data_IF_559511382535
#
_entry.id   IF_559511382535
#
_cell.length_a   1.000
_cell.length_b   1.000
_cell.length_c   1.000
_cell.angle_alpha   90.00
_cell.angle_beta   90.00
_cell.angle_gamma   90.00
#
_symmetry.space_group_name_H-M   'P 1'
#
loop_
_entity.id
_entity.type
_entity.pdbx_description
1 polymer ?
#
# COMPACT_ATOMS: atom_id res chain seq x y z
N UNK A 1 15.62 -19.50 12.88
CA UNK A 1 16.25 -18.27 12.68
C UNK A 1 16.62 -18.26 11.21
N UNK A 2 15.73 -17.22 10.18
CA UNK A 2 16.84 -17.01 9.04
C UNK A 2 17.99 -16.57 9.39
N UNK A 3 19.30 -17.01 8.70
CA UNK A 3 20.60 -16.49 8.67
C UNK A 3 19.94 -14.71 7.70
N UNK A 4 20.22 -13.57 8.53
CA UNK A 4 20.13 -12.41 7.90
C UNK A 4 21.40 -12.69 6.86
N UNK A 5 21.50 -12.65 5.32
CA UNK A 5 21.86 -12.51 4.04
C UNK A 5 22.52 -11.07 4.62
N UNK A 6 24.00 -11.00 4.96
CA UNK A 6 24.21 -9.46 5.23
C UNK A 6 25.22 -9.35 3.75
N UNK A 7 24.39 -8.38 2.91
CA UNK A 7 24.76 -7.41 2.36
C UNK A 7 26.52 -7.45 1.79
N UNK A 8 27.73 -8.00 1.52
CA UNK A 8 28.67 -7.67 1.50
C UNK A 8 29.16 -6.81 0.50
N UNK A 9 28.90 -6.67 -0.48
CA UNK A 9 29.20 -6.22 -1.53
C UNK A 9 28.06 -5.99 -2.51
N UNK A 10 27.57 -4.67 -3.23
CA UNK A 10 26.87 -4.37 -3.91
C UNK A 10 27.01 -5.00 -5.04
N UNK A 11 25.84 -5.21 -5.97
CA UNK A 11 26.11 -5.54 -7.17
C UNK A 11 25.81 -4.18 -8.11
N UNK A 12 26.95 -4.82 -9.21
CA UNK A 12 27.21 -3.50 -10.41
C UNK A 12 25.69 -3.03 -11.07
N UNK A 13 25.41 -1.98 -11.06
CA UNK A 13 24.08 -1.18 -11.40
C UNK A 13 23.94 -1.99 -13.18
N UNK A 14 25.48 -1.73 -13.85
CA UNK A 14 25.13 -2.36 -15.24
C UNK A 14 25.37 -3.49 -15.83
N UNK A 15 25.41 -4.63 -14.67
CA UNK A 15 25.46 -5.95 -14.40
C UNK A 15 23.91 -6.66 -14.06
N UNK A 16 23.47 -5.64 -12.95
CA UNK A 16 22.00 -6.15 -12.83
C UNK A 16 21.57 -5.27 -12.10
N UNK A 17 20.93 -4.23 -12.44
CA UNK A 17 19.90 -3.29 -11.97
C UNK A 17 18.80 -3.30 -10.69
N UNK A 18 18.62 -4.44 -11.23
CA UNK A 18 17.25 -5.06 -9.89
C UNK A 18 17.60 -5.20 -8.79
N UNK A 19 19.33 -6.33 -8.95
CA UNK A 19 20.15 -6.63 -7.55
C UNK A 19 20.54 -5.40 -6.99
N UNK A 20 20.91 -4.78 -7.71
CA UNK A 20 22.20 -3.45 -7.66
C UNK A 20 20.95 -2.27 -6.74
N UNK A 21 19.80 -2.26 -6.94
CA UNK A 21 18.66 -1.61 -6.07
C UNK A 21 18.92 -1.94 -5.02
N UNK A 22 17.95 -3.20 -4.61
CA UNK A 22 17.53 -3.84 -3.78
C UNK A 22 19.33 -4.51 -2.35
N UNK A 23 20.40 -4.80 -3.31
CA UNK A 23 21.10 -4.43 -2.56
C UNK A 23 21.51 -3.13 -1.65
N UNK A 24 21.69 -2.33 -2.52
CA UNK A 24 21.65 -1.02 -1.95
C UNK A 24 20.38 -0.68 -1.26
N UNK A 25 19.50 -0.56 -1.08
CA UNK A 25 18.42 -0.28 -0.16
C UNK A 25 18.55 -1.36 1.03
N UNK A 26 18.94 -2.04 1.01
CA UNK A 26 19.51 -3.14 1.99
C UNK A 26 20.50 -2.95 2.85
N UNK A 27 21.63 -2.32 2.01
CA UNK A 27 23.02 -2.05 2.70
C UNK A 27 23.29 -0.86 3.22
N UNK A 28 22.18 0.24 3.00
CA UNK A 28 21.64 1.61 3.50
C UNK A 28 20.54 1.20 4.94
N UNK A 29 19.96 0.40 5.15
CA UNK A 29 19.41 0.05 6.17
C UNK A 29 18.11 0.26 6.03
N UNK A 30 17.76 1.11 4.93
CA UNK A 30 16.45 1.34 4.40
C UNK A 30 15.16 0.69 4.62
N UNK A 31 15.67 -0.87 4.35
CA UNK A 31 14.39 -2.10 4.37
C UNK A 31 15.09 -3.23 4.91
N UNK A 32 13.94 -3.72 5.27
CA UNK A 32 14.37 -4.75 5.56
C UNK A 32 13.20 -6.19 5.00
N UNK A 33 13.51 -7.61 4.75
CA UNK A 33 12.85 -8.65 3.62
C UNK A 33 11.64 -8.88 5.22
N UNK A 34 9.85 -8.73 4.84
CA UNK A 34 9.12 -9.69 5.87
C UNK A 34 9.43 -10.78 5.67
N UNK A 35 8.55 -11.81 6.57
CA UNK A 35 8.02 -13.21 6.25
C UNK A 35 7.28 -13.16 5.56
N UNK A 36 6.20 -11.84 5.04
CA UNK A 36 5.20 -12.23 4.07
C UNK A 36 5.83 -11.95 2.58
N UNK A 37 5.66 -12.72 1.68
CA UNK A 37 5.95 -12.26 0.00
C UNK A 37 5.33 -10.90 -0.33
N UNK A 38 6.68 -10.30 -0.85
CA UNK A 38 6.08 -8.95 -1.26
C UNK A 38 5.68 -8.13 -0.48
N UNK A 39 6.38 -8.21 0.86
CA UNK A 39 6.12 -6.54 1.59
C UNK A 39 7.54 -6.71 2.45
N UNK A 40 7.24 -5.34 2.71
CA UNK A 40 8.85 -5.17 3.57
C UNK A 40 8.79 -4.61 4.94
N UNK A 41 9.83 -4.53 5.73
CA UNK A 41 9.60 -3.71 6.24
C UNK A 41 10.33 -2.66 6.40
N UNK A 42 10.19 -1.31 6.53
CA UNK A 42 10.67 0.12 6.78
C UNK A 42 11.28 0.28 7.72
N UNK A 43 13.06 0.62 7.61
CA UNK A 43 13.88 0.40 9.04
C UNK A 43 13.41 2.18 8.88
N UNK A 44 14.25 2.75 9.92
CA UNK A 44 14.24 4.15 10.45
C UNK A 44 14.57 4.94 9.25
N UNK A 45 15.52 4.67 8.38
CA UNK A 45 16.38 5.83 7.58
C UNK A 45 15.20 5.50 6.57
N UNK A 46 14.64 4.60 5.81
CA UNK A 46 13.86 4.68 5.31
C UNK A 46 12.38 5.33 5.41
N UNK A 47 12.31 5.06 6.83
CA UNK A 47 10.70 5.58 6.90
C UNK A 47 11.10 7.26 7.29
N UNK A 48 11.98 7.89 7.97
CA UNK A 48 12.48 8.93 7.37
C UNK A 48 12.13 9.48 6.24
N UNK A 49 12.83 9.19 5.51
CA UNK A 49 12.48 9.56 3.80
C UNK A 49 11.37 9.53 3.41
N UNK A 50 9.93 8.64 4.10
CA UNK A 50 8.46 8.61 3.79
C UNK A 50 7.92 9.50 4.03
N UNK A 51 8.43 9.99 5.64
CA UNK A 51 7.59 11.02 5.95
C UNK A 51 7.94 12.18 6.18
N UNK A 52 9.71 12.62 5.46
CA UNK A 52 9.76 13.95 5.19
C UNK A 52 9.33 14.40 3.51
N UNK A 53 8.91 13.38 2.92
CA UNK A 53 7.70 13.17 1.57
C UNK A 53 6.37 13.62 1.85
N UNK A 54 5.76 13.15 2.31
CA UNK A 54 4.15 13.28 3.55
C UNK A 54 4.35 14.33 3.94
N UNK A 55 5.27 15.15 4.87
CA UNK A 55 5.18 16.58 5.36
C UNK A 55 5.15 17.65 4.25
N UNK A 56 6.24 17.54 3.61
CA UNK A 56 6.76 18.37 2.33
C UNK A 56 5.38 18.31 1.48
N UNK A 57 4.64 17.37 0.91
CA UNK A 57 3.54 17.47 0.03
C UNK A 57 2.31 17.75 0.87
N UNK A 58 2.18 17.15 1.89
CA UNK A 58 0.81 17.88 3.10
C UNK A 58 0.85 19.60 2.85
N UNK A 59 2.05 19.61 3.41
CA UNK A 59 1.90 21.35 3.67
C UNK A 59 1.57 21.88 2.40
N UNK A 60 2.47 21.34 1.75
CA UNK A 60 2.06 21.98 -0.26
C UNK A 60 0.00 21.80 -0.20
N UNK A 61 -0.27 20.83 -0.46
CA UNK A 61 -1.86 20.73 -0.19
C UNK A 61 -2.57 21.57 0.63
N UNK A 62 -2.16 21.80 1.79
CA UNK A 62 -3.03 22.57 2.72
C UNK A 62 -2.76 24.07 2.17
N UNK A 63 -1.79 24.90 1.47
CA UNK A 63 -1.57 25.92 0.90
C UNK A 63 -2.84 26.30 0.38
N UNK A 64 -3.45 25.30 -0.48
CA UNK A 64 -4.19 25.12 -1.30
C UNK A 64 -6.14 24.82 -1.13
N UNK A 65 -5.85 25.11 0.51
CA UNK A 65 -6.98 24.78 1.10
C UNK A 65 -7.89 23.51 1.06
N UNK A 66 -6.71 22.17 0.61
CA UNK A 66 -7.27 20.67 1.24
C UNK A 66 -6.89 20.44 2.63
N UNK A 67 -7.91 19.66 3.06
CA UNK A 67 -8.08 19.16 4.27
C UNK A 67 -7.59 17.65 4.19
N UNK A 68 -7.61 17.00 5.20
CA UNK A 68 -6.80 15.34 5.36
C UNK A 68 -8.75 14.79 5.77
N UNK A 69 -8.74 13.74 4.90
CA UNK A 69 -9.86 12.68 5.30
C UNK A 69 -9.46 11.20 5.42
N UNK A 70 -9.65 10.26 6.21
CA UNK A 70 -9.64 9.13 6.03
C UNK A 70 -10.79 8.26 6.30
N UNK A 71 -10.63 7.58 5.11
CA UNK A 71 -11.39 6.49 4.71
C UNK A 71 -11.29 5.12 5.59
N UNK A 72 -12.93 4.60 5.38
CA UNK A 72 -12.14 2.69 5.97
C UNK A 72 -11.45 2.36 5.42
N UNK A 73 -10.10 1.28 5.45
CA UNK A 73 -9.49 0.45 4.83
C UNK A 73 -10.30 -0.72 4.14
N UNK A 74 -11.67 -0.92 5.12
CA UNK A 74 -12.26 -2.22 4.27
C UNK A 74 -13.70 -1.71 3.18
N UNK A 75 -13.81 -2.25 1.67
CA UNK A 75 -14.98 -1.47 1.28
C UNK A 75 -16.08 -3.04 0.74
N UNK A 76 -16.73 -2.52 1.05
CA UNK A 76 -17.83 -4.09 0.75
C UNK A 76 -18.17 -4.76 -0.72
N UNK A 77 -18.06 -5.67 -0.87
CA UNK A 77 -18.20 -6.30 -2.00
C UNK A 77 -19.04 -5.53 -3.06
N UNK A 78 -20.26 -5.67 -2.54
CA UNK A 78 -21.42 -4.99 -3.00
C UNK A 78 -21.40 -3.56 -3.78
N UNK A 79 -20.32 -2.58 -3.15
CA UNK A 79 -20.23 -1.74 -3.34
C UNK A 79 -19.20 -1.16 -4.71
N UNK A 80 -18.12 -2.14 -4.77
CA UNK A 80 -17.25 -2.26 -5.97
C UNK A 80 -18.00 -2.72 -6.86
N UNK A 81 -19.10 -3.50 -7.06
CA UNK A 81 -19.59 -4.16 -7.95
C UNK A 81 -20.41 -3.31 -8.25
N UNK A 82 -20.93 -1.72 -7.97
CA UNK A 82 -21.65 -1.08 -8.57
C UNK A 82 -20.42 -0.44 -9.53
N UNK A 83 -18.91 0.05 -9.58
CA UNK A 83 -18.38 0.47 -10.05
C UNK A 83 -18.20 -0.44 -11.43
N UNK A 84 -17.98 -1.68 -11.22
CA UNK A 84 -17.75 -2.33 -12.55
C UNK A 84 -18.82 -2.48 -13.35
N UNK A 85 -20.01 -1.83 -13.30
CA UNK A 85 -20.92 -1.64 -14.24
C UNK A 85 -20.45 -0.36 -14.77
N UNK A 86 -19.60 0.58 -14.09
CA UNK A 86 -19.44 2.00 -14.22
C UNK A 86 -17.95 1.59 -15.55
N UNK A 87 -17.05 0.69 -15.59
CA UNK A 87 -15.30 0.65 -15.17
C UNK A 87 -15.64 -1.09 -16.36
N UNK A 88 -15.53 -0.44 -17.80
CA UNK A 88 -15.40 -1.94 -18.54
C UNK A 88 -13.70 -2.51 -18.67
N UNK A 89 -13.52 -3.80 -17.86
CA UNK A 89 -12.40 -4.51 -17.51
C UNK A 89 -11.67 -3.83 -16.56
N UNK A 90 -12.43 -3.47 -14.88
CA UNK A 90 -12.36 -3.29 -13.87
C UNK A 90 -12.56 -4.97 -13.17
N UNK A 91 -11.49 -5.67 -13.21
CA UNK A 91 -11.33 -6.97 -12.21
C UNK A 91 -10.30 -6.78 -11.31
N UNK A 92 -10.53 -6.02 -10.02
CA UNK A 92 -9.54 -5.84 -9.12
C UNK A 92 -8.93 -7.11 -8.39
N UNK A 93 -7.93 -7.42 -8.82
CA UNK A 93 -6.99 -8.45 -7.88
C UNK A 93 -6.67 -8.02 -6.42
N UNK A 94 -7.97 -8.45 -5.45
CA UNK A 94 -8.19 -7.62 -4.00
C UNK A 94 -7.82 -9.22 -2.84
N UNK A 95 -7.00 -8.40 -1.71
CA UNK A 95 -7.54 -9.29 -0.71
C UNK A 95 -8.74 -9.00 0.40
N UNK A 96 -9.08 -10.10 0.03
CA UNK A 96 -10.86 -10.66 0.10
C UNK A 96 -10.36 -11.02 2.08
N UNK A 97 -11.27 -10.29 2.68
CA UNK A 97 -11.55 -10.79 4.28
C UNK A 97 -13.06 -11.05 4.10
N UNK A 98 -13.20 -12.45 4.60
CA UNK A 98 -14.34 -14.00 4.21
C UNK A 98 -14.71 -13.76 5.37
N UNK A 99 -14.04 -13.48 6.79
CA UNK A 99 -14.15 -14.27 7.92
C UNK A 99 -13.87 -13.19 9.20
N UNK A 100 -14.92 -13.30 10.20
CA UNK A 100 -14.97 -12.74 11.61
C UNK A 100 -14.25 -13.68 13.03
N UNK A 101 -13.48 -13.82 12.68
CA UNK A 101 -12.58 -14.78 13.61
C UNK A 101 -13.16 -16.09 12.74
N UNK A 102 -14.19 -17.06 13.57
CA UNK A 102 -14.13 -18.52 12.84
C UNK A 102 -15.83 -18.27 12.13
N UNK A 103 -16.20 -17.37 12.03
CA UNK A 103 -17.30 -17.35 11.48
C UNK A 103 -17.45 -16.40 9.84
N UNK A 104 -18.24 -17.06 8.65
CA UNK A 104 -18.10 -16.78 7.84
C UNK A 104 -19.09 -15.57 7.70
N UNK A 105 -18.27 -14.18 7.06
CA UNK A 105 -19.04 -13.18 6.96
C UNK A 105 -20.13 -12.98 5.96
N UNK A 106 -21.50 -12.91 6.54
CA UNK A 106 -22.39 -12.99 5.42
C UNK A 106 -22.13 -11.68 3.88
N UNK A 107 -21.80 -11.02 4.09
CA UNK A 107 -20.70 -10.20 2.46
C UNK A 107 -19.38 -10.11 3.09
N UNK A 108 -18.60 -10.43 1.97
CA UNK A 108 -17.07 -10.18 1.93
C UNK A 108 -16.15 -8.72 1.49
N UNK A 109 -15.30 -8.85 2.39
CA UNK A 109 -14.89 -7.15 2.21
C UNK A 109 -13.61 -7.31 1.53
N UNK A 110 -13.02 -6.17 0.74
CA UNK A 110 -11.97 -6.08 0.11
C UNK A 110 -11.20 -5.40 1.12
N UNK A 111 -9.91 -5.69 1.14
CA UNK A 111 -8.66 -4.17 1.68
C UNK A 111 -8.62 -3.05 0.29
N UNK A 112 -9.30 -1.80 0.30
CA UNK A 112 -9.31 -1.36 -0.75
C UNK A 112 -7.99 -1.22 -1.97
N UNK A 113 -8.13 -1.35 -3.03
CA UNK A 113 -7.51 -1.12 -3.70
C UNK A 113 -7.23 0.70 -4.30
N UNK A 114 -7.86 0.90 -4.12
CA UNK A 114 -8.49 2.77 -4.65
C UNK A 114 -9.47 3.29 -3.66
N UNK A 115 -9.55 4.28 -3.54
CA UNK A 115 -10.48 5.17 -2.69
C UNK A 115 -11.77 5.75 -2.92
N UNK A 116 -11.68 6.01 -4.23
CA UNK A 116 -12.39 7.11 -5.47
C UNK A 116 -14.43 6.02 -4.86
N UNK A 117 -13.94 5.20 -5.00
CA UNK A 117 -15.38 4.58 -4.57
C UNK A 117 -16.21 5.07 -3.31
N UNK A 118 -15.46 4.82 -2.21
CA UNK A 118 -15.83 5.31 -1.10
C UNK A 118 -16.24 6.87 -0.52
N UNK A 119 -14.88 7.59 -1.52
CA UNK A 119 -15.35 9.28 -1.93
C UNK A 119 -17.13 9.33 -2.65
N UNK A 120 -16.89 8.67 -3.46
CA UNK A 120 -18.06 8.51 -3.95
C UNK A 120 -19.83 8.43 -3.61
N UNK A 121 -19.34 7.04 -2.87
CA UNK A 121 -20.63 7.04 -1.86
C UNK A 121 -20.99 7.73 -0.32
N UNK A 122 -19.37 8.34 -0.33
CA UNK A 122 -19.80 9.26 0.77
C UNK A 122 -20.21 10.83 0.55
N UNK A 123 -19.70 11.56 -0.54
CA UNK A 123 -20.21 12.66 -0.68
C UNK A 123 -21.34 13.01 -1.78
N UNK A 124 -22.13 11.64 -1.97
CA UNK A 124 -23.37 11.75 -2.83
C UNK A 124 -24.37 11.69 -2.07
N UNK A 125 -23.92 12.00 -0.39
CA UNK A 125 -24.84 12.15 0.18
C UNK A 125 -24.64 13.46 1.60
N UNK A 126 -24.16 14.48 1.20
CA UNK A 126 -23.78 15.40 1.54
C UNK A 126 -23.93 16.28 0.35
#
# INVERSE_FOLDING_TARGET
>A
MADKKQVEQITDMEVDFAKWYTDVCTKAELIDYSSIKGMFIYRPYGYAIWDNIQRLMDAEFKKTGHENVYLPMLIPESLLQKEKDHVEGFAPECAWVTHGGNEKLEERYCIRPTSETLFCEHYKNI
#
